data_IF_375519265900
#
_entry.id   IF_375519265900
#
_cell.length_a   1.000
_cell.length_b   1.000
_cell.length_c   1.000
_cell.angle_alpha   90.00
_cell.angle_beta   90.00
_cell.angle_gamma   90.00
#
_symmetry.space_group_name_H-M   'P 1'
#
loop_
_entity.id
_entity.type
_entity.pdbx_description
1 polymer ?
#
# COMPACT_ATOMS: atom_id res chain seq x y z
N UNK A 1 -10.22 27.38 -14.84
CA UNK A 1 -10.02 26.07 -13.91
C UNK A 1 -8.87 25.68 -13.89
N UNK A 2 -8.16 25.09 -13.03
CA UNK A 2 -7.30 24.00 -12.80
C UNK A 2 -7.01 23.12 -13.10
N UNK A 3 -6.56 22.64 -14.27
CA UNK A 3 -5.86 20.93 -14.73
C UNK A 3 -6.15 20.44 -13.07
N UNK A 4 -6.25 19.48 -13.40
CA UNK A 4 -6.91 17.85 -12.30
C UNK A 4 -5.48 16.81 -12.91
N UNK A 5 -4.22 16.46 -12.62
CA UNK A 5 -3.99 15.41 -13.65
C UNK A 5 -4.26 13.38 -12.35
N UNK A 6 -4.57 12.80 -13.17
CA UNK A 6 -4.40 11.55 -12.32
C UNK A 6 -4.04 10.47 -13.16
N UNK A 7 -3.08 9.98 -12.49
CA UNK A 7 -1.84 9.27 -12.96
C UNK A 7 -2.12 7.89 -12.43
N UNK A 8 -2.85 6.21 -12.99
CA UNK A 8 -3.77 5.61 -12.13
C UNK A 8 -2.55 4.07 -12.78
N UNK A 9 -2.77 3.25 -11.92
CA UNK A 9 -2.42 2.27 -12.45
C UNK A 9 -2.80 1.80 -13.77
N UNK A 10 -1.56 1.30 -14.90
CA UNK A 10 -2.15 0.76 -16.26
C UNK A 10 -3.10 -0.70 -16.49
N UNK A 11 -2.54 -1.34 -15.71
CA UNK A 11 -2.87 -2.95 -15.52
C UNK A 11 -3.11 -3.12 -13.82
N UNK A 12 -3.80 -4.17 -13.33
CA UNK A 12 -3.87 -4.31 -12.25
C UNK A 12 -4.28 -6.02 -12.50
N UNK A 13 -3.61 -7.15 -11.84
CA UNK A 13 -3.78 -8.69 -12.24
C UNK A 13 -4.00 -8.99 -10.64
N UNK A 14 -5.23 -9.57 -10.52
CA UNK A 14 -5.42 -10.71 -9.25
C UNK A 14 -5.94 -11.88 -9.34
N UNK A 15 -4.86 -12.90 -9.07
CA UNK A 15 -5.25 -13.92 -9.04
C UNK A 15 -4.40 -15.37 -7.76
N UNK A 16 -4.75 -16.26 -8.17
CA UNK A 16 -4.84 -17.47 -7.56
C UNK A 16 -3.88 -18.15 -8.24
N UNK A 17 -2.53 -18.82 -7.68
CA UNK A 17 -1.06 -19.84 -7.92
C UNK A 17 -0.92 -19.03 -9.58
N UNK A 18 -0.92 -17.84 -9.83
CA UNK A 18 -0.32 -16.85 -10.49
C UNK A 18 1.27 -16.60 -10.40
N UNK A 19 1.80 -16.88 -9.58
CA UNK A 19 3.44 -16.16 -9.80
C UNK A 19 3.96 -16.60 -10.53
N UNK A 20 4.29 -17.80 -11.24
CA UNK A 20 4.55 -18.12 -12.48
C UNK A 20 4.44 -17.32 -14.12
N UNK A 21 3.35 -16.13 -13.95
CA UNK A 21 2.61 -15.87 -15.03
C UNK A 21 3.41 -14.37 -14.85
N UNK A 22 4.02 -14.14 -13.66
CA UNK A 22 4.92 -12.61 -13.37
C UNK A 22 5.57 -11.97 -14.71
N UNK A 23 6.19 -12.73 -15.33
CA UNK A 23 7.16 -12.08 -16.02
C UNK A 23 6.33 -12.44 -18.09
N UNK A 24 5.01 -12.57 -17.88
CA UNK A 24 4.44 -12.92 -19.48
C UNK A 24 3.30 -11.50 -18.60
N UNK A 25 3.06 -10.62 -17.47
CA UNK A 25 2.09 -9.76 -16.84
C UNK A 25 2.91 -8.20 -17.15
N UNK A 26 4.59 -8.66 -16.79
CA UNK A 26 5.36 -7.62 -17.21
C UNK A 26 6.02 -7.24 -18.76
N UNK A 27 5.79 -8.36 -19.17
CA UNK A 27 5.90 -8.28 -20.97
C UNK A 27 4.69 -7.72 -21.67
N UNK A 28 3.27 -7.82 -21.17
CA UNK A 28 2.41 -7.30 -21.64
C UNK A 28 1.93 -5.87 -21.30
N UNK A 29 2.75 -5.14 -19.96
CA UNK A 29 2.73 -4.32 -19.85
C UNK A 29 3.68 -2.97 -20.08
N UNK A 30 5.15 -3.51 -20.27
CA UNK A 30 6.14 -2.77 -20.36
C UNK A 30 6.74 -2.87 -21.56
N UNK A 31 6.72 -4.48 -21.40
CA UNK A 31 8.22 -5.21 -22.74
C UNK A 31 9.41 -5.14 -22.06
N UNK A 32 9.56 -5.21 -20.72
CA UNK A 32 11.23 -4.89 -20.62
C UNK A 32 11.91 -5.83 -20.87
N UNK A 33 13.34 -5.37 -21.38
CA UNK A 33 14.58 -5.99 -21.16
C UNK A 33 15.30 -6.36 -20.08
N UNK A 34 15.08 -5.40 -19.09
CA UNK A 34 15.83 -5.54 -17.89
C UNK A 34 15.35 -5.07 -16.86
N UNK A 35 15.12 -5.83 -15.84
CA UNK A 35 14.33 -5.25 -14.50
C UNK A 35 15.34 -5.26 -13.52
N UNK A 36 14.83 -4.28 -12.58
CA UNK A 36 15.61 -4.18 -10.78
C UNK A 36 14.68 -4.88 -9.71
N UNK A 37 14.51 -5.69 -9.07
CA UNK A 37 13.73 -6.53 -8.51
C UNK A 37 13.64 -6.05 -7.25
N UNK A 38 13.48 -5.24 -5.89
CA UNK A 38 13.71 -4.63 -5.04
C UNK A 38 13.10 -5.74 -3.80
N UNK A 39 13.22 -6.18 -2.74
CA UNK A 39 12.56 -6.92 -1.96
C UNK A 39 13.31 -7.36 -0.45
N UNK A 40 12.65 -8.09 0.49
CA UNK A 40 13.44 -8.19 1.93
C UNK A 40 13.91 -9.72 1.48
N UNK A 41 14.96 -10.01 2.36
CA UNK A 41 15.58 -11.48 2.35
C UNK A 41 14.53 -12.64 2.34
N UNK A 42 13.46 -12.62 3.20
CA UNK A 42 12.24 -13.46 3.93
C UNK A 42 11.56 -14.19 2.57
N UNK A 43 10.67 -12.75 1.69
CA UNK A 43 10.39 -12.72 0.30
C UNK A 43 11.00 -13.43 -0.61
N UNK A 44 12.32 -13.41 -0.88
CA UNK A 44 13.31 -13.59 -2.12
C UNK A 44 13.50 -15.15 -1.45
N UNK A 45 13.71 -15.72 -0.20
CA UNK A 45 13.80 -17.15 0.19
C UNK A 45 12.38 -17.72 -0.68
N UNK A 46 11.45 -17.39 -0.38
CA UNK A 46 10.27 -18.01 -1.07
C UNK A 46 9.86 -17.80 -2.41
N UNK A 47 10.13 -16.64 -2.78
CA UNK A 47 9.68 -16.52 -3.97
C UNK A 47 10.65 -16.30 -5.00
N UNK A 48 11.95 -15.90 -4.67
CA UNK A 48 12.77 -16.10 -5.99
C UNK A 48 13.03 -16.72 -7.31
N UNK A 49 13.01 -18.44 -6.83
CA UNK A 49 13.02 -19.53 -7.96
C UNK A 49 11.89 -19.67 -8.89
N UNK A 50 10.92 -18.64 -8.05
CA UNK A 50 9.45 -18.86 -8.94
C UNK A 50 9.45 -17.92 -9.86
N UNK A 51 9.91 -16.31 -9.44
CA UNK A 51 10.12 -14.87 -10.14
C UNK A 51 11.08 -15.40 -11.33
N UNK A 52 12.04 -15.85 -10.82
CA UNK A 52 13.35 -15.98 -11.59
C UNK A 52 13.33 -16.56 -12.82
N UNK A 53 12.42 -18.02 -12.72
CA UNK A 53 11.67 -19.31 -13.75
C UNK A 53 11.01 -18.68 -14.57
N UNK A 54 9.43 -17.77 -14.03
CA UNK A 54 8.88 -16.44 -14.71
C UNK A 54 9.57 -15.84 -16.07
N UNK A 55 10.64 -15.00 -15.11
CA UNK A 55 11.20 -14.30 -16.01
C UNK A 55 12.16 -14.53 -17.18
N UNK A 56 12.66 -15.90 -16.78
CA UNK A 56 13.74 -16.49 -18.00
C UNK A 56 12.84 -16.81 -19.41
N UNK A 57 11.47 -17.29 -19.22
CA UNK A 57 10.43 -17.33 -19.78
C UNK A 57 10.38 -16.32 -21.31
N UNK A 58 10.44 -15.20 -20.80
CA UNK A 58 10.18 -14.28 -21.45
C UNK A 58 11.40 -13.42 -21.34
N UNK A 59 13.06 -13.75 -21.46
CA UNK A 59 13.91 -13.05 -21.45
C UNK A 59 14.34 -12.32 -21.06
N UNK A 60 13.75 -11.91 -19.42
CA UNK A 60 13.90 -10.72 -19.31
C UNK A 60 15.40 -10.65 -18.37
N UNK A 61 16.18 -9.92 -18.30
CA UNK A 61 16.92 -9.74 -17.51
C UNK A 61 16.91 -9.04 -16.07
N UNK A 62 17.46 -10.12 -15.00
CA UNK A 62 17.02 -9.30 -13.94
C UNK A 62 18.40 -9.24 -12.69
N UNK A 63 18.18 -7.78 -11.99
CA UNK A 63 19.19 -7.91 -10.81
C UNK A 63 18.05 -7.71 -9.43
N UNK A 64 18.65 -8.72 -8.30
CA UNK A 64 18.03 -8.49 -7.01
C UNK A 64 18.84 -7.49 -6.09
N UNK A 65 18.25 -6.70 -5.45
CA UNK A 65 18.36 -5.56 -3.88
C UNK A 65 18.06 -6.16 -3.18
N UNK A 66 18.31 -6.05 -1.88
CA UNK A 66 17.60 -6.23 -0.52
C UNK A 66 17.41 -5.23 0.00
N UNK A 67 16.27 -5.13 0.75
CA UNK A 67 15.81 -4.17 1.10
C UNK A 67 15.40 -4.11 2.75
N UNK A 68 16.36 -3.83 3.14
CA UNK A 68 16.69 -4.21 4.91
C UNK A 68 15.56 -3.41 5.71
N UNK A 69 15.91 -2.44 5.40
CA UNK A 69 14.67 -1.11 6.43
C UNK A 69 14.74 0.10 4.89
N UNK A 70 13.61 1.11 6.14
CA UNK A 70 12.99 2.25 4.88
C UNK A 70 13.54 3.32 5.64
N UNK A 71 14.66 3.23 5.89
CA UNK A 71 15.69 4.65 6.53
C UNK A 71 16.34 4.73 5.04
N UNK A 72 16.22 6.16 4.88
CA UNK A 72 16.61 7.17 4.14
C UNK A 72 17.96 6.26 3.34
N UNK A 73 19.02 6.51 4.06
CA UNK A 73 20.53 5.77 4.06
C UNK A 73 20.91 4.36 3.49
N UNK A 74 19.56 3.72 3.84
CA UNK A 74 19.49 2.32 2.95
C UNK A 74 19.26 2.45 1.63
N UNK A 75 17.52 3.26 1.48
CA UNK A 75 17.49 2.92 0.15
C UNK A 75 18.25 3.86 -0.87
N UNK A 76 18.82 5.05 -0.67
CA UNK A 76 20.08 5.79 -1.47
C UNK A 76 21.39 4.60 -1.58
N UNK A 77 21.46 3.62 -0.87
CA UNK A 77 21.91 2.58 -1.06
C UNK A 77 21.78 1.54 -2.53
N UNK A 78 20.10 1.47 -2.12
CA UNK A 78 19.75 0.59 -3.42
C UNK A 78 20.21 1.52 -4.50
N UNK A 79 19.15 2.76 -4.33
CA UNK A 79 19.36 3.66 -5.64
C UNK A 79 19.94 3.95 -6.26
N UNK A 80 21.62 3.70 -5.77
CA UNK A 80 23.13 4.09 -6.49
C UNK A 80 23.18 2.75 -6.96
N UNK A 81 22.87 1.37 -6.67
CA UNK A 81 22.98 0.26 -7.30
C UNK A 81 21.96 0.03 -8.20
N UNK A 82 20.67 0.18 -8.60
CA UNK A 82 19.73 0.20 -8.95
C UNK A 82 20.10 1.26 -10.65
N UNK A 83 20.67 2.75 -10.25
CA UNK A 83 20.97 3.32 -11.11
C UNK A 83 22.39 2.99 -12.10
N UNK A 84 23.04 1.78 -11.79
CA UNK A 84 24.20 1.17 -12.23
C UNK A 84 23.59 0.23 -13.16
N UNK A 85 22.03 0.10 -12.87
CA UNK A 85 22.01 -1.88 -13.89
C UNK A 85 21.57 -1.21 -14.98
N UNK A 86 21.04 0.20 -15.68
CA UNK A 86 20.32 0.53 -16.67
C UNK A 86 18.83 -0.32 -16.95
N UNK A 87 18.07 -0.34 -15.56
CA UNK A 87 17.00 -1.21 -15.74
C UNK A 87 15.68 -0.55 -16.39
N UNK A 88 15.15 -1.03 -17.25
CA UNK A 88 13.89 -0.20 -17.76
C UNK A 88 12.38 -0.04 -16.88
N UNK A 89 12.76 -1.38 -16.00
CA UNK A 89 11.66 -1.19 -14.58
C UNK A 89 11.89 -1.37 -13.61
N UNK A 90 11.47 -0.80 -12.32
CA UNK A 90 11.91 -1.42 -11.26
C UNK A 90 10.55 -2.47 -10.68
N UNK A 91 10.57 -3.33 -10.02
CA UNK A 91 9.84 -3.90 -9.26
C UNK A 91 9.94 -3.94 -7.51
N UNK A 92 9.13 -3.92 -6.94
CA UNK A 92 9.01 -3.43 -5.57
C UNK A 92 8.11 -5.09 -5.17
N UNK A 93 9.04 -6.35 -4.75
CA UNK A 93 8.11 -7.43 -4.01
C UNK A 93 8.21 -7.62 -2.71
N UNK A 94 7.26 -7.61 -1.39
CA UNK A 94 6.81 -7.63 -0.22
C UNK A 94 6.09 -6.97 0.23
N UNK A 95 5.84 -6.65 1.38
CA UNK A 95 4.62 -5.84 2.46
C UNK A 95 5.46 -4.64 1.81
N UNK A 96 4.71 -3.57 2.78
CA UNK A 96 4.63 -1.84 2.27
C UNK A 96 6.37 -1.53 2.39
N UNK A 97 7.10 -2.00 3.18
CA UNK A 97 8.65 -1.55 3.01
C UNK A 97 9.03 -1.67 1.61
N UNK A 98 8.93 -2.76 1.14
CA UNK A 98 9.44 -3.13 0.00
C UNK A 98 9.24 -2.58 -1.02
N UNK A 99 8.14 -2.20 -1.19
CA UNK A 99 7.29 -1.27 -2.69
C UNK A 99 7.18 0.01 -2.25
N UNK A 100 7.46 0.18 -0.73
CA UNK A 100 7.45 1.95 -0.77
C UNK A 100 9.03 2.30 -1.30
N UNK A 101 9.90 1.06 -0.97
CA UNK A 101 11.66 1.56 -1.26
C UNK A 101 11.49 1.47 -2.58
N UNK A 102 11.11 0.73 -3.44
CA UNK A 102 10.96 0.76 -5.04
C UNK A 102 10.24 1.71 -5.19
N UNK A 103 9.23 2.16 -4.99
CA UNK A 103 8.49 3.42 -5.67
C UNK A 103 9.43 4.74 -5.36
N UNK A 104 9.94 4.86 -4.16
CA UNK A 104 10.72 5.83 -3.97
C UNK A 104 11.86 6.09 -5.04
N UNK A 105 12.39 5.35 -5.22
CA UNK A 105 13.49 5.22 -5.79
C UNK A 105 13.30 5.00 -7.65
N UNK A 106 11.89 4.63 -7.86
CA UNK A 106 11.56 4.56 -9.01
C UNK A 106 11.04 5.88 -9.53
N UNK A 107 10.63 7.06 -8.72
CA UNK A 107 10.57 8.35 -8.68
C UNK A 107 11.74 9.25 -9.05
N UNK A 108 12.51 8.78 -7.86
CA UNK A 108 14.27 9.59 -7.79
C UNK A 108 14.96 9.23 -9.23
N UNK A 109 14.47 8.25 -9.79
CA UNK A 109 15.38 7.76 -10.91
C UNK A 109 14.57 8.03 -12.51
N UNK A 110 13.31 8.10 -12.35
CA UNK A 110 12.07 8.25 -13.63
C UNK A 110 12.19 6.76 -14.14
N UNK A 111 11.98 5.89 -13.21
CA UNK A 111 12.07 4.42 -13.56
C UNK A 111 10.91 4.44 -14.01
N UNK A 112 9.66 3.53 -14.69
CA UNK A 112 8.51 3.53 -14.04
C UNK A 112 8.51 2.44 -13.30
N UNK A 113 7.58 1.77 -12.37
CA UNK A 113 7.84 0.48 -11.11
C UNK A 113 6.41 -0.17 -11.32
N UNK A 114 6.62 -1.15 -10.94
CA UNK A 114 5.53 -2.08 -10.84
C UNK A 114 5.83 -2.70 -8.81
N UNK A 115 4.30 -2.89 -8.97
CA UNK A 115 4.23 -3.20 -6.83
C UNK A 115 4.03 -5.22 -7.02
N UNK A 116 4.18 -5.73 -6.86
CA UNK A 116 4.07 -7.11 -6.53
C UNK A 116 3.52 -7.49 -4.75
N UNK A 117 2.75 -7.09 -4.59
CA UNK A 117 2.49 -7.08 -2.84
C UNK A 117 2.89 -8.60 -2.33
N UNK A 118 3.23 -9.05 -1.54
CA UNK A 118 2.91 -10.37 -0.83
C UNK A 118 2.21 -10.44 0.99
N UNK A 119 1.60 -9.20 0.74
CA UNK A 119 0.71 -8.85 2.17
C UNK A 119 -0.31 -7.90 1.47
N UNK A 120 -1.41 -8.03 2.33
CA UNK A 120 -2.74 -6.67 2.53
C UNK A 120 -2.39 -6.17 3.69
N UNK A 121 -1.27 -5.07 3.82
CA UNK A 121 -0.96 -4.41 4.76
C UNK A 121 -1.14 -2.63 5.08
N UNK A 122 -1.60 -2.32 3.92
CA UNK A 122 -1.89 -0.99 3.42
C UNK A 122 -2.44 -0.62 1.90
N UNK A 123 -2.53 0.20 1.75
CA UNK A 123 -2.94 1.05 0.42
C UNK A 123 -2.35 0.98 -0.44
N UNK A 124 -0.73 1.01 -0.05
CA UNK A 124 -0.19 1.76 -0.41
C UNK A 124 0.57 0.58 -1.91
N UNK A 125 0.35 -0.43 -1.65
CA UNK A 125 0.48 -1.46 -2.95
C UNK A 125 0.06 -0.91 -4.27
N UNK A 126 -1.10 0.21 -4.11
CA UNK A 126 -1.40 1.12 -5.31
C UNK A 126 -1.33 2.74 -5.24
N UNK A 127 -1.11 2.97 -4.03
CA UNK A 127 -1.41 4.43 -3.95
C UNK A 127 0.26 5.30 -4.72
N UNK A 128 0.28 6.46 -4.86
CA UNK A 128 1.46 6.96 -5.24
C UNK A 128 2.31 7.37 -4.29
N UNK A 129 1.56 7.34 -3.06
CA UNK A 129 2.19 7.72 -1.59
C UNK A 129 3.58 7.18 -0.78
N UNK A 130 4.62 7.07 -0.28
CA UNK A 130 5.54 6.77 0.18
C UNK A 130 5.23 7.18 2.02
N UNK A 131 5.41 5.97 2.94
CA UNK A 131 5.82 6.36 4.27
C UNK A 131 7.65 5.78 4.63
N UNK A 132 8.49 7.01 4.45
CA UNK A 132 9.79 7.23 4.89
C UNK A 132 9.69 7.31 6.14
N UNK A 133 10.63 6.39 7.13
CA UNK A 133 11.32 7.29 8.37
C UNK A 133 12.27 8.16 7.60
N UNK A 134 12.04 9.29 8.54
CA UNK A 134 12.64 10.35 8.09
C UNK A 134 12.69 11.77 9.44
N UNK A 135 13.53 12.25 9.90
CA UNK A 135 13.17 13.33 11.44
C UNK A 135 11.72 13.96 11.48
N UNK A 136 11.13 14.16 9.93
CA UNK A 136 9.59 14.82 9.32
C UNK A 136 9.04 13.32 9.33
N UNK A 137 8.25 12.58 9.55
CA UNK A 137 7.37 11.47 9.12
C UNK A 137 6.08 11.88 8.68
N UNK A 138 6.23 11.90 7.19
CA UNK A 138 4.98 12.55 6.33
C UNK A 138 4.88 11.52 4.50
N UNK A 139 4.03 11.96 4.62
CA UNK A 139 3.53 10.71 3.43
C UNK A 139 4.50 11.49 1.95
N UNK A 140 5.30 11.28 1.38
CA UNK A 140 6.30 11.74 0.30
C UNK A 140 5.03 11.58 -1.05
N UNK A 141 4.82 12.53 -1.78
CA UNK A 141 4.34 11.90 -3.50
C UNK A 141 5.30 11.43 -4.23
N UNK A 142 5.26 10.24 -4.61
CA UNK A 142 6.50 9.30 -5.77
C UNK A 142 5.48 9.11 -6.72
N UNK A 143 5.27 7.79 -7.32
CA UNK A 143 4.23 7.75 -8.49
C UNK A 143 3.78 6.39 -8.21
N UNK A 144 2.20 6.72 -9.33
CA UNK A 144 1.85 5.57 -8.95
C UNK A 144 2.69 4.27 -9.63
N UNK A 145 2.40 3.10 -9.27
CA UNK A 145 2.66 1.97 -9.99
C UNK A 145 1.91 2.15 -11.48
N UNK A 146 3.29 1.61 -12.59
CA UNK A 146 2.57 1.34 -13.50
C UNK A 146 1.49 -0.07 -13.75
N UNK A 147 1.78 -0.86 -12.56
CA UNK A 147 1.13 -2.19 -12.91
C UNK A 147 0.89 -2.68 -11.44
N UNK A 148 0.06 -3.45 -10.97
CA UNK A 148 -0.27 -4.04 -9.44
C UNK A 148 -0.21 -5.27 -9.84
N UNK A 149 0.83 -6.63 -9.73
CA UNK A 149 0.49 -7.61 -9.39
C UNK A 149 -0.07 -8.70 -8.60
N UNK A 150 -1.03 -9.32 -8.14
CA UNK A 150 -1.10 -10.14 -7.14
C UNK A 150 -1.10 -11.50 -7.17
N UNK A 151 -0.52 -12.18 -6.43
CA UNK A 151 -1.37 -13.51 -6.09
C UNK A 151 -1.51 -13.58 -4.74
N UNK A 152 -3.29 -14.24 -4.77
CA UNK A 152 -4.17 -14.38 -3.22
C UNK A 152 -3.30 -15.69 -2.59
N UNK A 153 -2.36 -16.36 -3.29
CA UNK A 153 -1.64 -17.48 -2.31
C UNK A 153 -0.26 -17.38 -1.85
N UNK A 154 -0.23 -16.59 -2.07
CA UNK A 154 1.38 -15.56 -1.87
C UNK A 154 1.19 -15.06 -0.67
N UNK A 155 -0.48 -14.00 -0.57
CA UNK A 155 -0.62 -12.95 0.27
C UNK A 155 -1.80 -14.24 1.23
N UNK A 156 -2.41 -15.12 1.46
CA UNK A 156 -2.97 -15.84 2.57
C UNK A 156 -1.39 -16.65 3.02
N UNK A 157 -0.38 -16.86 2.67
CA UNK A 157 0.73 -17.31 3.44
C UNK A 157 1.73 -15.96 4.63
N UNK A 158 0.91 -14.65 4.58
CA UNK A 158 1.56 -13.65 5.37
C UNK A 158 0.46 -13.80 6.37
N UNK A 159 1.91 -13.66 7.47
CA UNK A 159 0.86 -13.79 9.12
C UNK A 159 -0.26 -12.97 9.41
N UNK A 160 -1.29 -13.45 10.06
CA UNK A 160 -2.63 -12.33 9.93
C UNK A 160 -2.95 -11.57 10.44
N UNK A 161 -1.67 -11.04 11.16
CA UNK A 161 -1.72 -9.39 11.63
C UNK A 161 -1.23 -8.38 10.40
N UNK A 162 -0.95 -9.28 9.53
CA UNK A 162 -0.86 -7.88 8.06
C UNK A 162 -2.07 -7.64 7.56
N UNK A 163 -3.02 -8.89 7.48
CA UNK A 163 -4.21 -8.38 6.96
C UNK A 163 -5.27 -7.70 7.97
N UNK A 164 -4.73 -8.02 9.06
CA UNK A 164 -5.99 -7.55 10.18
C UNK A 164 -5.29 -5.51 10.45
N UNK A 165 -4.20 -5.36 9.81
CA UNK A 165 -3.39 -3.81 9.80
C UNK A 165 -4.33 -3.22 8.37
N UNK A 166 -3.92 -4.08 7.08
CA UNK A 166 -4.75 -3.84 6.00
C UNK A 166 -6.31 -3.50 6.51
N UNK A 167 -6.67 -4.27 7.17
CA UNK A 167 -8.23 -4.10 7.07
C UNK A 167 -8.56 -2.33 8.36
N UNK A 168 -7.59 -2.35 9.24
CA UNK A 168 -7.59 -1.14 10.04
C UNK A 168 -6.81 0.28 9.22
N UNK A 169 -6.18 0.09 8.25
CA UNK A 169 -5.96 0.85 7.23
C UNK A 169 -6.99 1.27 6.38
N UNK A 170 -7.62 0.17 5.68
CA UNK A 170 -9.15 0.47 5.03
C UNK A 170 -10.11 1.32 5.81
N UNK A 171 -10.29 0.90 6.82
CA UNK A 171 -10.97 1.76 8.32
C UNK A 171 -10.63 3.32 8.35
N UNK A 172 -9.51 3.56 8.37
CA UNK A 172 -9.30 5.30 8.47
C UNK A 172 -9.65 5.68 7.65
N UNK A 173 -9.87 5.18 5.98
CA UNK A 173 -10.59 5.92 5.18
C UNK A 173 -11.99 6.94 5.91
N UNK A 174 -12.82 6.26 6.86
CA UNK A 174 -14.13 6.88 7.18
C UNK A 174 -13.67 8.36 7.64
N UNK A 175 -11.92 8.15 8.71
CA UNK A 175 -11.74 9.57 9.29
C UNK A 175 -11.25 10.65 8.36
N UNK A 176 -10.60 9.81 7.43
CA UNK A 176 -9.81 11.03 6.18
C UNK A 176 -10.83 11.37 5.58
N UNK A 177 -11.69 10.83 4.67
CA UNK A 177 -12.75 11.61 4.04
C UNK A 177 -13.44 12.14 4.66
N UNK A 178 -13.87 12.04 6.12
CA UNK A 178 -14.54 13.45 7.00
C UNK A 178 -13.81 14.64 7.46
N UNK A 179 -12.45 14.37 7.48
CA UNK A 179 -11.23 15.18 7.50
C UNK A 179 -11.31 16.39 5.90
N UNK A 180 -11.64 15.28 5.11
CA UNK A 180 -11.28 16.08 3.58
C UNK A 180 -12.64 16.61 3.12
N UNK A 181 -13.65 16.43 3.63
CA UNK A 181 -14.90 17.25 3.70
C UNK A 181 -14.92 18.26 5.19
N UNK A 182 -14.38 18.16 5.90
CA UNK A 182 -13.91 19.31 6.74
C UNK A 182 -13.19 20.44 6.42
N UNK A 183 -11.94 19.98 5.60
CA UNK A 183 -11.19 21.17 5.21
C UNK A 183 -11.49 21.68 3.92
N UNK A 184 -12.22 21.24 2.90
CA UNK A 184 -12.73 21.45 1.60
C UNK A 184 -13.90 22.68 2.61
N UNK A 185 -14.90 22.61 3.75
CA UNK A 185 -15.54 23.44 4.22
C UNK A 185 -15.42 24.29 4.81
N UNK A 186 -14.08 24.80 5.19
CA UNK A 186 -13.55 25.26 6.02
C UNK A 186 -12.37 26.32 5.69
N UNK A 187 -11.73 25.48 4.91
CA UNK A 187 -10.52 26.23 3.91
C UNK A 187 -10.82 26.25 2.12
N UNK A 188 -11.60 25.57 1.58
CA UNK A 188 -12.07 25.86 0.42
C UNK A 188 -11.05 24.84 -0.10
N UNK A 189 -10.65 23.58 0.21
CA UNK A 189 -9.49 22.58 -0.14
C UNK A 189 -10.55 21.76 -1.47
N UNK A 190 -9.53 21.86 -2.25
CA UNK A 190 -10.65 20.83 -3.28
C UNK A 190 -10.67 19.21 -2.62
N UNK A 191 -11.95 18.99 -3.26
CA UNK A 191 -12.60 17.63 -2.56
C UNK A 191 -13.63 16.95 -3.36
N UNK A 192 -12.58 16.01 -4.12
CA UNK A 192 -12.89 14.77 -5.03
C UNK A 192 -14.07 13.77 -4.68
N UNK A 193 -15.47 13.92 -4.58
CA UNK A 193 -16.44 13.28 -4.34
C UNK A 193 -16.10 11.67 -4.89
N UNK A 194 -15.76 11.44 -5.86
CA UNK A 194 -15.57 10.32 -6.35
C UNK A 194 -14.77 9.72 -5.49
N UNK A 195 -13.55 10.60 -5.51
CA UNK A 195 -12.29 9.30 -4.58
C UNK A 195 -12.57 9.03 -3.45
N UNK A 196 -13.29 10.01 -2.86
CA UNK A 196 -13.98 10.20 -1.33
C UNK A 196 -14.90 8.70 -1.27
N UNK A 197 -15.92 8.74 -2.67
CA UNK A 197 -16.83 7.83 -2.41
C UNK A 197 -16.30 6.19 -2.35
N UNK A 198 -15.01 5.97 -3.26
CA UNK A 198 -14.67 4.80 -3.51
C UNK A 198 -13.63 4.45 -2.29
N UNK A 199 -13.15 5.27 -1.52
CA UNK A 199 -12.87 5.49 -0.24
C UNK A 199 -13.29 4.54 0.82
N UNK A 200 -14.42 5.31 0.87
CA UNK A 200 -15.60 5.04 2.04
C UNK A 200 -16.14 3.43 1.49
N UNK A 201 -16.13 3.30 0.55
CA UNK A 201 -16.62 2.49 0.05
C UNK A 201 -15.39 0.81 0.59
N UNK A 202 -14.47 1.27 0.56
CA UNK A 202 -13.51 0.20 0.90
C UNK A 202 -13.81 -0.31 2.23
N UNK A 203 -13.87 1.11 3.10
CA UNK A 203 -13.80 0.99 4.34
C UNK A 203 -15.07 0.05 5.08
N UNK A 204 -16.45 0.52 3.94
CA UNK A 204 -17.90 0.18 4.40
C UNK A 204 -18.01 -1.44 3.94
N UNK A 205 -16.81 -2.20 3.12
CA UNK A 205 -16.65 -3.76 2.99
C UNK A 205 -16.32 -4.07 3.85
N UNK A 206 -15.30 -3.81 4.35
CA UNK A 206 -14.91 -4.54 5.61
C UNK A 206 -15.61 -4.32 7.37
N UNK A 207 -16.30 -3.02 7.30
CA UNK A 207 -17.04 -2.99 8.64
C UNK A 207 -18.24 -4.02 8.40
N UNK A 208 -18.74 -4.23 7.01
CA UNK A 208 -19.77 -5.31 6.60
C UNK A 208 -19.86 -6.40 7.18
N UNK A 209 -18.14 -6.93 6.59
CA UNK A 209 -17.63 -8.32 6.28
C UNK A 209 -16.75 -8.96 8.06
N UNK A 210 -16.48 -7.83 8.91
CA UNK A 210 -15.53 -7.84 9.57
C UNK A 210 -15.44 -9.14 10.35
N UNK A 211 -16.47 -9.84 10.45
CA UNK A 211 -16.53 -11.39 11.23
C UNK A 211 -16.06 -12.46 10.06
N UNK A 212 -15.84 -12.13 8.84
CA UNK A 212 -15.88 -13.47 8.02
C UNK A 212 -14.21 -13.16 8.05
N UNK A 213 -13.82 -12.32 8.18
CA UNK A 213 -12.02 -11.79 8.32
C UNK A 213 -11.13 -12.03 9.49
N UNK A 214 -11.75 -12.25 10.72
CA UNK A 214 -11.33 -12.79 12.34
C UNK A 214 -10.98 -14.51 11.46
N UNK A 215 -11.75 -15.49 10.37
CA UNK A 215 -11.67 -16.53 10.44
C UNK A 215 -10.54 -17.10 9.93
N UNK A 216 -9.74 -17.79 11.02
CA UNK A 216 -8.31 -19.02 9.52
C UNK A 216 -8.68 -19.13 8.53
N UNK A 217 -7.62 -19.12 7.66
CA UNK A 217 -8.14 -19.37 5.88
C UNK A 217 -9.23 -18.47 5.13
N UNK A 218 -9.67 -17.26 5.77
CA UNK A 218 -10.75 -16.39 4.95
C UNK A 218 -9.86 -15.90 4.07
N UNK A 219 -10.70 -16.06 2.49
CA UNK A 219 -9.76 -15.27 1.76
C UNK A 219 -9.87 -13.22 1.43
N UNK A 220 -8.01 -13.24 1.52
CA UNK A 220 -7.55 -12.07 1.68
C UNK A 220 -8.71 -11.12 0.29
N UNK A 221 -8.72 -11.69 -1.04
CA UNK A 221 -8.72 -11.00 -2.28
C UNK A 221 -9.88 -9.66 -2.11
N UNK A 222 -10.99 -9.98 -1.18
CA UNK A 222 -11.93 -8.51 -0.99
C UNK A 222 -10.78 -7.53 0.20
N UNK A 223 -10.09 -7.74 0.92
CA UNK A 223 -9.51 -7.00 1.49
C UNK A 223 -8.10 -6.07 0.29
N UNK A 224 -7.53 -7.44 -0.32
CA UNK A 224 -6.81 -7.16 -1.59
C UNK A 224 -7.46 -5.84 -2.48
N UNK A 225 -8.67 -5.66 -2.93
CA UNK A 225 -9.08 -5.17 -3.93
C UNK A 225 -9.59 -3.61 -3.17
N UNK A 226 -9.99 -4.14 -1.82
CA UNK A 226 -10.42 -2.66 -0.81
C UNK A 226 -9.16 -1.61 -0.86
N UNK A 227 -7.86 -2.20 -0.80
CA UNK A 227 -6.57 -1.64 -0.63
C UNK A 227 -6.04 -1.04 -1.93
N UNK A 228 -6.39 -1.63 -2.78
CA UNK A 228 -6.19 -1.13 -4.21
C UNK A 228 -7.26 -0.20 -4.69
N UNK A 229 -8.65 -0.26 -4.41
CA UNK A 229 -9.82 0.54 -4.44
C UNK A 229 -9.21 1.82 -3.51
N UNK A 230 -8.48 1.70 -2.51
CA UNK A 230 -8.01 3.26 -1.90
C UNK A 230 -7.13 3.99 -2.51
N UNK A 231 -5.90 2.92 -2.86
CA UNK A 231 -4.34 3.76 -3.77
C UNK A 231 -5.15 4.59 -4.66
N UNK A 232 -6.26 3.51 -5.55
CA UNK A 232 -6.47 4.39 -7.06
C UNK A 232 -7.26 5.93 -6.46
N UNK A 233 -8.00 5.03 -5.30
CA UNK A 233 -8.96 6.61 -5.01
C UNK A 233 -7.79 8.31 -4.61
N UNK A 234 -6.72 7.69 -3.90
CA UNK A 234 -5.59 8.40 -3.79
C UNK A 234 -5.15 8.81 -5.19
N UNK A 235 -4.66 8.39 -6.05
CA UNK A 235 -4.02 8.69 -7.46
C UNK A 235 -5.55 9.38 -8.07
N UNK A 236 -6.82 9.43 -7.96
CA UNK A 236 -8.00 10.11 -8.36
C UNK A 236 -7.76 11.43 -7.78
N UNK A 237 -8.03 11.41 -6.69
CA UNK A 237 -7.74 12.77 -6.02
C UNK A 237 -6.24 13.29 -6.28
N UNK A 238 -5.52 12.79 -6.27
CA UNK A 238 -3.95 13.62 -6.72
C UNK A 238 -3.52 13.86 -5.16
N UNK A 239 -3.69 13.48 -3.93
CA UNK A 239 -3.28 13.55 -2.91
C UNK A 239 -3.86 12.10 -2.32
N UNK A 240 -3.19 12.60 -1.38
CA UNK A 240 -3.46 11.68 0.13
C UNK A 240 -4.95 11.64 0.83
N UNK A 241 -5.44 12.46 0.72
CA UNK A 241 -6.72 13.00 1.24
C UNK A 241 -7.91 12.29 1.55
N UNK A 242 -8.45 11.00 0.25
CA UNK A 242 -9.40 10.22 0.52
C UNK A 242 -9.18 9.11 1.68
N UNK A 243 -7.21 8.77 2.04
CA UNK A 243 -6.95 7.65 2.51
C UNK A 243 -6.23 8.11 4.12
N UNK A 244 -5.98 9.49 3.94
CA UNK A 244 -5.21 9.83 5.17
C UNK A 244 -5.67 11.00 5.56
N UNK A 245 -5.66 11.24 6.80
CA UNK A 245 -6.58 12.09 7.69
C UNK A 245 -5.60 12.71 9.21
N UNK A 246 -6.96 12.61 10.47
CA UNK A 246 -6.42 13.09 11.72
C UNK A 246 -5.67 11.30 12.62
N UNK A 247 -6.20 10.56 12.10
CA UNK A 247 -6.04 9.33 12.17
C UNK A 247 -4.21 8.53 12.32
N UNK A 248 -3.84 9.07 10.64
CA UNK A 248 -2.72 8.65 9.76
C UNK A 248 -1.61 10.12 10.86
N UNK A 249 -1.74 11.01 11.05
CA UNK A 249 -1.21 12.17 11.74
C UNK A 249 -0.72 11.32 13.21
N UNK A 250 -1.86 10.65 13.81
CA UNK A 250 -1.74 10.03 15.29
C UNK A 250 -0.72 8.73 15.16
N UNK A 251 -0.89 8.05 13.61
CA UNK A 251 0.11 7.10 13.39
C UNK A 251 1.36 7.34 13.32
N UNK A 252 1.94 8.34 12.68
CA UNK A 252 2.83 9.27 12.72
C UNK A 252 3.46 10.42 13.75
N UNK A 253 2.68 10.23 14.74
CA UNK A 253 3.06 10.71 15.92
C UNK A 253 3.83 9.73 17.01
N UNK A 254 3.24 8.29 16.44
CA UNK A 254 3.13 7.26 17.20
C UNK A 254 4.59 6.77 16.69
N UNK A 255 5.47 6.82 15.50
CA UNK A 255 6.05 6.55 14.90
C UNK A 255 7.46 7.48 15.24
N UNK A 256 7.04 8.32 15.80
CA UNK A 256 8.24 9.44 16.63
C UNK A 256 8.70 9.43 18.01
N UNK A 257 7.61 9.16 18.47
CA UNK A 257 7.48 9.43 19.90
C UNK A 257 7.89 7.61 20.46
N UNK A 258 7.37 6.79 19.67
CA UNK A 258 7.25 4.90 19.97
C UNK A 258 8.14 4.48 18.80
N UNK A 259 9.13 4.27 18.25
CA UNK A 259 9.38 3.72 16.61
C UNK A 259 9.00 2.37 16.85
N UNK A 260 9.05 1.61 16.31
CA UNK A 260 8.42 0.21 16.09
C UNK A 260 7.22 -0.61 16.38
N UNK A 261 6.55 0.54 17.39
CA UNK A 261 5.50 0.15 18.37
C UNK A 261 4.03 -0.04 16.88
N UNK A 262 3.44 -1.31 17.04
CA UNK A 262 2.64 -1.82 15.96
C UNK A 262 3.28 -1.89 14.56
N UNK A 263 1.97 -2.08 13.79
CA UNK A 263 2.21 -2.05 12.16
C UNK A 263 1.19 -0.54 12.06
N UNK A 264 1.82 -0.39 10.62
CA UNK A 264 0.87 0.95 10.35
C UNK A 264 -0.76 1.38 10.03
N UNK A 265 -1.20 0.13 9.70
CA UNK A 265 -2.76 0.10 10.06
C UNK A 265 -3.23 -0.32 11.24
N UNK A 266 -2.64 -0.73 11.97
CA UNK A 266 -3.00 -1.23 13.45
C UNK A 266 -3.03 0.39 13.87
N UNK A 267 -1.97 1.27 14.16
CA UNK A 267 -2.09 2.50 14.72
C UNK A 267 -3.19 3.52 13.77
N UNK A 268 -3.63 3.07 12.81
CA UNK A 268 -4.34 4.09 11.81
C UNK A 268 -5.57 3.56 12.64
N UNK A 269 -6.16 2.14 12.85
CA UNK A 269 -7.26 2.00 13.47
C UNK A 269 -7.10 2.75 14.82
N UNK A 270 -6.06 2.31 15.90
CA UNK A 270 -6.63 2.80 16.84
C UNK A 270 -6.95 4.51 16.73
N UNK A 271 -6.13 5.61 16.23
CA UNK A 271 -6.33 6.87 15.64
C UNK A 271 -7.83 6.79 15.30
N UNK A 272 -8.19 6.16 14.65
CA UNK A 272 -9.51 6.08 13.69
C UNK A 272 -10.91 6.13 14.88
N UNK A 273 -10.35 5.06 15.94
CA UNK A 273 -11.40 4.81 17.34
C UNK A 273 -11.64 6.16 17.55
N UNK A 274 -10.65 7.08 18.02
CA UNK A 274 -10.21 8.49 19.30
C UNK A 274 -10.80 9.37 17.77
N UNK A 275 -10.44 9.32 16.82
CA UNK A 275 -11.14 10.51 15.70
C UNK A 275 -12.81 10.09 15.67
N UNK A 276 -12.82 9.38 15.54
CA UNK A 276 -14.40 8.77 15.28
C UNK A 276 -15.17 9.73 16.24
N UNK A 277 -14.73 9.25 17.71
CA UNK A 277 -15.44 10.39 18.81
C UNK A 277 -15.32 11.38 19.03
N UNK A 278 -14.42 12.01 18.24
CA UNK A 278 -14.13 13.82 18.51
C UNK A 278 -14.92 14.00 17.05
N UNK A 279 -15.55 13.62 15.82
CA UNK A 279 -15.87 13.85 15.04
C UNK A 279 -17.53 12.52 15.04
N UNK A 280 -18.16 13.11 16.27
CA UNK A 280 -19.75 12.37 16.28
C UNK A 280 -19.81 10.92 15.64
N UNK A 281 -18.76 10.24 15.18
CA UNK A 281 -19.27 9.01 14.29
C UNK A 281 -19.29 7.89 15.53
N UNK A 282 -19.46 7.03 14.69
CA UNK A 282 -19.60 5.60 15.56
C UNK A 282 -18.59 4.56 16.01
N UNK A 283 -17.77 5.26 16.69
CA UNK A 283 -16.39 4.87 17.16
C UNK A 283 -16.79 3.39 17.51
N UNK A 284 -18.29 3.04 18.04
CA UNK A 284 -18.62 1.56 19.12
C UNK A 284 -18.34 0.70 17.81
N UNK A 285 -18.88 0.87 16.58
CA UNK A 285 -18.49 0.15 15.36
C UNK A 285 -17.58 0.32 15.25
N UNK A 286 -16.75 0.93 14.67
CA UNK A 286 -15.27 0.89 14.43
C UNK A 286 -14.50 -0.23 15.59
N UNK A 287 -14.65 0.45 17.06
CA UNK A 287 -13.80 -0.51 17.87
C UNK A 287 -14.38 -2.06 17.37
N UNK A 288 -15.39 -2.55 17.44
CA UNK A 288 -16.16 -3.71 17.26
C UNK A 288 -15.47 -4.15 16.09
N UNK A 289 -15.19 -3.73 15.10
CA UNK A 289 -15.18 -3.93 13.57
C UNK A 289 -13.18 -4.64 13.80
N UNK A 290 -12.59 -3.52 14.56
CA UNK A 290 -10.70 -3.43 14.46
C UNK A 290 -11.05 -4.92 15.48
N UNK A 291 -11.61 -4.77 16.56
CA UNK A 291 -11.41 -6.02 17.34
C UNK A 291 -11.96 -7.42 16.49
N UNK A 292 -13.13 -7.38 15.72
CA UNK A 292 -13.73 -8.77 15.05
C UNK A 292 -12.61 -8.95 13.84
N UNK A 293 -11.43 -8.10 13.36
CA UNK A 293 -10.79 -8.68 12.54
C UNK A 293 -9.08 -8.94 13.01
N UNK A 294 -9.09 -8.76 14.19
CA UNK A 294 -7.91 -9.44 15.27
C UNK A 294 -7.28 -7.45 15.04
N UNK A 295 -7.42 -6.62 15.08
CA UNK A 295 -6.74 -5.52 15.22
C UNK A 295 -6.56 -5.65 16.54
N UNK A 296 -5.74 -4.49 16.87
CA UNK A 296 -5.52 -4.09 18.20
C UNK A 296 -6.47 -2.66 18.54
N UNK A 297 -7.16 -2.43 19.39
CA UNK A 297 -8.49 -1.32 20.20
C UNK A 297 -7.92 -0.57 21.39
N UNK A 298 -6.80 -0.65 21.31
CA UNK A 298 -6.09 0.05 22.70
C UNK A 298 -4.48 -0.21 22.30
N UNK A 299 -4.18 1.07 23.14
CA UNK A 299 -2.47 1.15 23.27
C UNK A 299 -2.08 -0.05 23.91
#
# INVERSE_FOLDING_TARGET
MQSHTMELPRLIEIGEKNIEEFGKFLYSLNKPKKVSLISGTNVQNVLKSKIEKSLKIKKIQHIWHTSIDNQIKSIDKIQKSVKKDNSDLIIGIGGGRSVDTAKLISYNLSIPFVSLPTAASHDGMASPFVSVKSDKPHSIVASAPLGVFVDIDVIKKAPSKLLASGCGDLIANIIAVKDWQLGHKKKKEYYGRYAADLAMMSAKIVMENSSQFARKGTDPRVIVEGLISAGVASCIAGSSRPCSGAEHLFSHALDKIAPGIGLHGEKCGIGSIMMAKLQGQDWKKITKTLKDVGAPTTA
#
